data_IF_675078188590
#
_entry.id   IF_675078188590
#
_cell.length_a   1.000
_cell.length_b   1.000
_cell.length_c   1.000
_cell.angle_alpha   90.00
_cell.angle_beta   90.00
_cell.angle_gamma   90.00
#
_symmetry.space_group_name_H-M   'P 1'
#
loop_
_entity.id
_entity.type
_entity.pdbx_description
1 polymer ?
#
# COMPACT_ATOMS: atom_id res chain seq x y z
N UNK A 1 10.70 -19.26 3.49
CA UNK A 1 10.23 -18.33 2.53
C UNK A 1 8.83 -18.80 2.78
N UNK A 2 8.06 -17.17 3.03
CA UNK A 2 7.09 -16.97 3.20
C UNK A 2 6.13 -16.34 2.10
N UNK A 3 7.03 -16.03 1.03
CA UNK A 3 6.05 -15.54 -0.06
C UNK A 3 5.19 -16.20 -1.09
N UNK A 4 5.69 -17.36 -1.20
CA UNK A 4 4.87 -17.90 -1.69
C UNK A 4 3.60 -18.74 -1.35
N UNK A 5 3.67 -19.14 -0.02
CA UNK A 5 2.56 -19.24 1.09
C UNK A 5 1.01 -17.74 1.06
N UNK A 6 2.21 -16.60 1.40
CA UNK A 6 1.25 -15.63 0.82
C UNK A 6 0.45 -15.29 -0.23
N UNK A 7 1.16 -15.66 -1.86
CA UNK A 7 0.70 -15.32 -2.90
C UNK A 7 -0.54 -16.68 -3.00
N UNK A 8 -0.30 -18.05 -1.97
CA UNK A 8 -1.40 -18.93 -2.52
C UNK A 8 -2.32 -18.36 -1.94
N UNK A 9 -2.35 -18.10 -0.44
CA UNK A 9 -3.35 -17.34 0.42
C UNK A 9 -4.03 -16.35 -0.57
N UNK A 10 -3.13 -15.27 -0.95
CA UNK A 10 -4.41 -14.00 -2.13
C UNK A 10 -5.13 -14.43 -3.54
N UNK A 11 -4.29 -15.40 -4.07
CA UNK A 11 -5.23 -15.97 -5.25
C UNK A 11 -5.94 -17.45 -4.33
N UNK A 12 -6.23 -17.41 -3.23
CA UNK A 12 -7.43 -17.93 -2.48
C UNK A 12 -8.75 -17.04 -2.29
N UNK A 13 -8.17 -15.88 -2.43
CA UNK A 13 -8.76 -15.17 -1.44
C UNK A 13 -9.00 -14.43 -0.49
N UNK A 14 -7.98 -14.65 0.35
CA UNK A 14 -7.63 -13.82 1.86
C UNK A 14 -5.85 -14.14 2.00
N UNK A 15 -5.45 -12.85 2.49
CA UNK A 15 -5.94 -11.73 2.76
C UNK A 15 -5.80 -10.93 1.46
N UNK A 16 -7.44 -9.98 1.64
CA UNK A 16 -7.53 -8.90 0.72
C UNK A 16 -6.31 -8.02 1.71
N UNK A 17 -5.28 -7.71 0.58
CA UNK A 17 -4.59 -6.48 1.29
C UNK A 17 -5.11 -4.86 0.98
N UNK A 18 -5.76 -5.16 -0.14
CA UNK A 18 -6.37 -3.62 -0.90
C UNK A 18 -6.67 -2.78 0.23
N UNK A 19 -7.48 -3.50 1.47
CA UNK A 19 -8.21 -2.43 2.40
C UNK A 19 -7.20 -1.71 3.14
N UNK A 20 -5.73 -1.82 3.13
CA UNK A 20 -4.82 -1.30 3.55
C UNK A 20 -4.19 -0.24 2.66
N UNK A 21 -4.99 -0.36 2.19
CA UNK A 21 -4.27 1.16 0.49
C UNK A 21 -5.01 2.12 1.16
N UNK A 22 -4.33 3.40 1.32
CA UNK A 22 -4.98 4.30 1.51
C UNK A 22 -4.96 6.00 0.64
N UNK A 23 -4.13 5.17 -0.05
CA UNK A 23 -4.05 6.34 -1.40
C UNK A 23 -2.79 5.35 -2.76
N UNK A 24 -3.20 5.88 -3.70
CA UNK A 24 -2.08 5.70 -5.00
C UNK A 24 -2.11 7.03 -5.56
N UNK A 25 -0.37 6.96 -5.93
CA UNK A 25 0.36 8.53 -6.28
C UNK A 25 1.15 8.02 -7.68
N UNK A 26 1.20 9.05 -8.19
CA UNK A 26 2.47 8.48 -9.16
C UNK A 26 3.85 8.87 -8.56
N UNK A 27 4.60 8.31 -9.44
CA UNK A 27 6.02 8.39 -9.28
C UNK A 27 6.14 9.60 -8.31
N UNK A 28 6.51 10.25 -9.36
CA UNK A 28 6.31 12.12 -9.15
C UNK A 28 6.03 12.74 -7.60
N UNK A 29 5.21 12.30 -6.79
CA UNK A 29 4.51 12.43 -6.04
C UNK A 29 5.47 11.55 -4.87
N UNK A 30 6.31 11.14 -5.02
CA UNK A 30 6.97 10.53 -3.99
C UNK A 30 6.95 11.34 -2.70
N UNK A 31 7.65 12.70 -2.75
CA UNK A 31 8.16 13.62 -1.69
C UNK A 31 6.51 14.11 -0.68
N UNK A 32 5.33 13.84 -1.77
CA UNK A 32 4.29 13.97 -0.93
C UNK A 32 3.91 13.05 -0.21
N UNK A 33 4.02 11.74 -1.01
CA UNK A 33 3.25 10.49 0.05
C UNK A 33 4.33 10.60 1.08
N UNK A 34 5.96 10.68 1.11
CA UNK A 34 6.36 10.64 2.37
C UNK A 34 5.68 11.62 3.54
N UNK A 35 5.86 12.64 2.99
CA UNK A 35 5.21 13.83 3.93
C UNK A 35 4.04 13.52 4.78
N UNK A 36 3.07 13.33 3.92
CA UNK A 36 1.86 12.54 4.19
C UNK A 36 1.93 11.18 5.14
N UNK A 37 2.71 10.32 5.02
CA UNK A 37 2.84 9.34 6.20
C UNK A 37 3.85 10.19 7.36
N UNK A 38 4.60 10.95 7.14
CA UNK A 38 5.30 10.96 7.93
C UNK A 38 4.82 12.39 9.15
N UNK A 39 3.52 13.11 8.38
CA UNK A 39 2.60 14.14 9.04
C UNK A 39 1.32 13.08 9.59
N UNK A 40 1.22 12.27 9.16
CA UNK A 40 -0.15 10.97 9.26
C UNK A 40 -1.13 12.19 9.06
N UNK A 41 -1.30 13.04 7.55
CA UNK A 41 -2.10 13.80 7.17
C UNK A 41 -3.51 12.69 6.44
N UNK A 42 -4.59 13.18 6.78
CA UNK A 42 -5.32 12.21 6.18
C UNK A 42 -5.16 10.88 6.85
N UNK A 43 -4.85 10.22 7.85
CA UNK A 43 -4.69 9.09 8.17
C UNK A 43 -4.02 8.31 7.56
N UNK A 44 -3.31 8.09 6.70
CA UNK A 44 -2.52 7.01 5.80
C UNK A 44 -2.42 5.85 6.89
N UNK A 45 -2.79 4.45 5.85
CA UNK A 45 -2.26 3.27 6.56
C UNK A 45 -1.15 2.64 5.43
N UNK A 46 -1.15 3.07 4.13
CA UNK A 46 -0.59 2.68 3.36
C UNK A 46 -0.34 3.47 2.29
N UNK A 47 0.28 4.09 1.59
CA UNK A 47 0.40 4.43 0.22
C UNK A 47 1.06 3.68 -1.02
N UNK A 48 0.81 3.77 -1.87
CA UNK A 48 1.83 3.35 -3.33
C UNK A 48 2.06 4.12 -4.22
N UNK A 49 2.87 3.94 -4.76
CA UNK A 49 3.66 4.70 -5.83
C UNK A 49 3.44 3.84 -6.96
N UNK A 50 2.36 4.39 -8.02
CA UNK A 50 2.08 3.50 -9.54
C UNK A 50 1.99 4.05 -10.78
N UNK A 51 2.69 3.70 -11.29
CA UNK A 51 2.80 4.78 -12.79
C UNK A 51 2.01 4.44 -13.62
#
# INVERSE_FOLDING_TARGET
MALPQLLNLVRGGRPDSSGSISGVLLPAGAAEAVGRLEGREGDPVRLVLHP
#
